data_IF_992184570645
#
_entry.id   IF_992184570645
#
_cell.length_a   1.000
_cell.length_b   1.000
_cell.length_c   1.000
_cell.angle_alpha   90.00
_cell.angle_beta   90.00
_cell.angle_gamma   90.00
#
_symmetry.space_group_name_H-M   'P 1'
#
loop_
_entity.id
_entity.type
_entity.pdbx_description
1 polymer ?
#
# COMPACT_ATOMS: atom_id res chain seq x y z
N UNK A 1 19.12 29.40 25.20
CA UNK A 1 18.42 28.66 24.94
C UNK A 1 19.05 27.43 25.08
N UNK A 2 20.18 26.69 25.60
CA UNK A 2 21.04 26.04 24.96
C UNK A 2 21.29 24.43 26.18
N UNK A 3 20.14 24.02 26.53
CA UNK A 3 19.67 23.15 27.55
C UNK A 3 18.95 22.42 27.60
N UNK A 4 18.82 21.06 25.80
CA UNK A 4 18.27 19.96 25.97
C UNK A 4 18.80 18.99 25.10
N UNK A 5 19.86 18.84 25.15
CA UNK A 5 20.82 17.53 25.15
C UNK A 5 22.20 17.17 25.84
N UNK A 6 21.56 17.23 27.57
CA UNK A 6 22.79 16.01 28.14
C UNK A 6 22.25 14.25 28.17
N UNK A 7 22.30 14.15 26.86
CA UNK A 7 22.31 12.67 27.14
C UNK A 7 23.69 12.39 28.12
N UNK A 8 22.64 11.57 29.14
CA UNK A 8 23.49 11.20 29.80
C UNK A 8 24.14 9.92 29.78
N UNK A 9 25.08 10.10 28.81
CA UNK A 9 26.34 8.51 28.69
C UNK A 9 26.82 8.58 30.21
N UNK A 10 26.07 7.98 30.92
CA UNK A 10 26.45 7.27 32.37
C UNK A 10 25.57 6.24 33.07
N UNK A 11 26.09 4.95 32.49
CA UNK A 11 25.89 4.01 32.54
C UNK A 11 26.66 2.51 31.99
N UNK A 12 27.72 2.55 31.87
CA UNK A 12 28.31 1.25 31.68
C UNK A 12 27.80 -0.05 31.96
N UNK A 13 26.23 -0.21 31.43
CA UNK A 13 25.81 -1.77 31.98
C UNK A 13 25.96 -2.53 30.69
N UNK A 14 26.77 -3.68 30.88
CA UNK A 14 27.09 -4.43 29.47
C UNK A 14 25.93 -5.27 28.98
N UNK A 15 24.76 -5.26 30.08
CA UNK A 15 23.19 -5.62 29.43
C UNK A 15 22.32 -4.97 28.84
N UNK A 16 22.75 -3.77 28.43
CA UNK A 16 22.31 -2.90 27.72
C UNK A 16 22.53 -2.61 25.96
N UNK A 17 24.05 -2.75 25.77
CA UNK A 17 24.13 -3.10 24.84
C UNK A 17 23.96 -4.54 24.24
N UNK A 18 24.54 -5.50 25.37
CA UNK A 18 23.72 -6.91 24.68
C UNK A 18 22.34 -7.01 24.51
N UNK A 19 21.30 -6.72 25.37
CA UNK A 19 20.32 -6.45 24.94
C UNK A 19 19.79 -5.19 23.32
N UNK A 20 20.25 -4.39 23.46
CA UNK A 20 20.20 -3.80 22.27
C UNK A 20 20.66 -4.87 21.14
N UNK A 21 22.12 -5.41 21.12
CA UNK A 21 22.23 -6.22 19.74
C UNK A 21 21.29 -7.20 19.84
N UNK A 22 21.16 -8.18 20.90
CA UNK A 22 20.23 -9.36 20.84
C UNK A 22 18.77 -8.79 20.04
N UNK A 23 17.93 -7.59 20.06
CA UNK A 23 16.96 -7.04 19.91
C UNK A 23 16.99 -6.31 18.11
N UNK A 24 18.35 -6.08 18.26
CA UNK A 24 18.51 -5.89 16.72
C UNK A 24 18.71 -6.89 15.49
N UNK A 25 19.61 -8.24 16.31
CA UNK A 25 19.86 -9.65 15.75
C UNK A 25 18.06 -9.97 15.76
N UNK A 26 16.88 -9.95 16.92
CA UNK A 26 16.15 -10.41 16.40
C UNK A 26 14.84 -9.85 15.58
N UNK A 27 15.54 -8.84 15.75
CA UNK A 27 14.22 -7.40 14.50
C UNK A 27 14.91 -7.74 13.18
N UNK A 28 16.26 -7.80 13.16
CA UNK A 28 16.97 -8.56 11.64
C UNK A 28 16.07 -9.77 11.24
N UNK A 29 16.02 -10.50 11.74
CA UNK A 29 15.22 -12.14 11.70
C UNK A 29 13.89 -12.23 11.42
N UNK A 30 12.91 -11.45 12.06
CA UNK A 30 11.66 -11.45 11.95
C UNK A 30 11.08 -10.49 10.83
N UNK A 31 11.93 -9.53 10.61
CA UNK A 31 10.89 -8.48 9.96
C UNK A 31 11.64 -8.33 8.58
N UNK A 32 12.62 -8.77 8.10
CA UNK A 32 13.04 -9.21 6.89
C UNK A 32 11.63 -10.31 5.88
N UNK A 33 11.42 -11.14 6.29
CA UNK A 33 10.41 -11.53 5.74
C UNK A 33 8.60 -11.04 5.02
N UNK A 34 8.78 -9.60 6.37
CA UNK A 34 7.05 -9.53 6.03
C UNK A 34 7.76 -7.84 4.97
N UNK A 35 9.30 -7.53 5.13
CA UNK A 35 9.58 -6.66 3.84
C UNK A 35 9.63 -6.94 2.54
N UNK A 36 10.28 -8.25 2.36
CA UNK A 36 10.81 -8.96 1.15
C UNK A 36 8.83 -9.50 0.99
N UNK A 37 8.00 -9.50 1.79
CA UNK A 37 6.53 -9.74 1.36
C UNK A 37 5.58 -8.38 0.80
N UNK A 38 6.16 -7.30 1.28
CA UNK A 38 5.95 -6.10 1.36
C UNK A 38 6.62 -5.45 -0.61
N UNK A 39 7.98 -5.55 -0.53
CA UNK A 39 8.44 -5.92 -2.02
C UNK A 39 7.66 -6.43 -3.26
N UNK A 40 7.73 -7.92 -2.80
CA UNK A 40 7.54 -8.75 -3.93
C UNK A 40 5.93 -8.36 -3.95
N UNK A 41 4.83 -7.74 -3.31
CA UNK A 41 3.55 -7.26 -3.56
C UNK A 41 3.63 -6.48 -4.27
N UNK A 42 4.67 -5.33 -4.06
CA UNK A 42 4.51 -3.91 -4.97
C UNK A 42 4.82 -4.47 -6.47
N UNK A 43 6.07 -5.85 -6.33
CA UNK A 43 6.23 -5.95 -7.57
C UNK A 43 4.78 -6.93 -8.43
N UNK A 44 4.22 -7.17 -7.55
CA UNK A 44 3.22 -8.20 -8.38
C UNK A 44 2.11 -6.68 -8.81
N UNK A 45 1.90 -6.04 -7.69
CA UNK A 45 0.66 -4.57 -8.26
C UNK A 45 1.09 -3.71 -9.26
N UNK A 46 2.46 -3.19 -9.21
CA UNK A 46 2.75 -2.48 -10.49
C UNK A 46 2.51 -2.80 -11.85
N UNK A 47 2.73 -3.94 -12.05
CA UNK A 47 2.83 -4.91 -13.14
C UNK A 47 0.55 -5.20 -13.50
N UNK A 48 0.45 -5.52 -12.44
CA UNK A 48 -1.16 -5.46 -12.49
C UNK A 48 -2.14 -4.22 -12.68
N UNK A 49 -1.52 -3.48 -11.88
CA UNK A 49 -2.07 -2.14 -12.33
C UNK A 49 -2.16 -1.78 -13.95
N UNK A 50 -0.93 -1.73 -14.42
CA UNK A 50 0.10 -2.00 -15.85
C UNK A 50 -0.81 -2.30 -16.55
N UNK A 51 -0.84 -3.67 -16.42
CA UNK A 51 -1.98 -4.69 -17.50
C UNK A 51 -3.36 -4.53 -17.17
N UNK A 52 -4.14 -3.59 -15.73
CA UNK A 52 -5.37 -3.04 -16.16
C UNK A 52 -5.65 -2.20 -16.99
N UNK A 53 -5.04 -0.96 -16.94
CA UNK A 53 -5.17 0.22 -17.70
C UNK A 53 -4.76 0.25 -19.38
N UNK A 54 -3.93 -0.57 -19.73
CA UNK A 54 -3.36 -1.37 -20.95
C UNK A 54 -4.75 -2.33 -21.65
N UNK A 55 -5.09 -3.23 -20.60
CA UNK A 55 -6.57 -4.19 -21.12
C UNK A 55 -7.67 -3.70 -21.87
N UNK A 56 -7.04 -4.13 -23.19
CA UNK A 56 -8.79 -3.95 -23.95
C UNK A 56 -9.71 -4.65 -23.32
N UNK A 57 -9.82 -5.42 -22.82
CA UNK A 57 -11.02 -6.09 -22.11
C UNK A 57 -11.08 -6.04 -20.80
N UNK A 58 -11.98 -4.80 -20.49
CA UNK A 58 -12.52 -4.47 -19.19
C UNK A 58 -13.94 -4.86 -19.27
N UNK A 59 -14.77 -4.33 -20.50
CA UNK A 59 -16.05 -5.24 -20.38
C UNK A 59 -16.31 -6.15 -21.62
N UNK A 60 -17.10 -7.18 -21.59
CA UNK A 60 -17.67 -8.12 -22.25
C UNK A 60 -18.84 -8.13 -22.17
N UNK A 61 -19.27 -8.14 -23.87
CA UNK A 61 -20.80 -8.12 -24.01
C UNK A 61 -20.98 -9.28 -25.43
N UNK A 62 -22.32 -9.76 -25.39
CA UNK A 62 -22.76 -10.02 -26.70
C UNK A 62 -22.31 -9.47 -27.97
N UNK A 63 -21.37 -10.08 -28.80
CA UNK A 63 -20.72 -9.33 -29.82
C UNK A 63 -19.91 -8.32 -29.80
N UNK A 64 -19.39 -7.51 -28.46
CA UNK A 64 -18.89 -6.22 -28.25
C UNK A 64 -17.65 -6.57 -27.24
N UNK A 65 -16.28 -6.19 -27.31
CA UNK A 65 -15.34 -6.03 -26.10
C UNK A 65 -15.32 -4.35 -26.02
N UNK A 66 -14.84 -3.72 -25.21
CA UNK A 66 -14.65 -2.79 -24.75
C UNK A 66 -13.33 -2.59 -23.50
N UNK A 67 -12.25 -1.63 -24.16
CA UNK A 67 -11.53 -1.35 -22.97
C UNK A 67 -12.13 -0.20 -22.16
N UNK A 68 -10.92 -0.02 -21.29
CA UNK A 68 -11.29 1.17 -20.66
C UNK A 68 -10.96 2.51 -21.43
N UNK A 69 -9.93 2.59 -22.50
CA UNK A 69 -9.51 3.57 -23.56
C UNK A 69 -11.23 3.58 -24.68
N UNK A 70 -11.86 2.52 -24.47
CA UNK A 70 -13.36 2.62 -25.77
C UNK A 70 -14.19 2.70 -25.10
N UNK A 71 -14.89 3.96 -25.40
CA UNK A 71 -16.55 3.97 -25.53
C UNK A 71 -17.17 3.22 -26.56
N UNK A 72 -17.05 2.48 -26.86
CA UNK A 72 -17.59 1.40 -28.00
C UNK A 72 -18.58 0.84 -27.26
N UNK A 73 -20.03 0.34 -27.39
CA UNK A 73 -21.03 -0.62 -27.10
C UNK A 73 -22.04 -1.21 -27.70
N UNK A 74 -22.88 -1.82 -27.60
CA UNK A 74 -23.77 -2.47 -28.39
C UNK A 74 -25.11 -2.22 -27.51
N UNK A 75 -26.13 -1.24 -28.04
CA UNK A 75 -27.24 -0.47 -27.57
C UNK A 75 -28.32 -1.97 -27.57
N UNK A 76 -29.33 -1.88 -26.47
CA UNK A 76 -30.13 -2.90 -26.21
C UNK A 76 -31.37 -3.42 -27.82
N UNK A 77 -31.36 -1.92 -28.34
CA UNK A 77 -32.17 -1.76 -29.31
C UNK A 77 -31.53 -1.95 -30.97
N UNK A 78 -30.13 -2.10 -30.71
CA UNK A 78 -29.30 -2.43 -32.24
C UNK A 78 -28.76 -3.26 -32.24
N UNK A 79 -28.61 -3.94 -33.49
CA UNK A 79 -27.58 -5.27 -33.79
C UNK A 79 -25.81 -4.22 -33.95
N UNK A 80 -25.67 -3.33 -33.86
CA UNK A 80 -24.60 -2.22 -34.42
C UNK A 80 -23.79 -1.73 -33.25
N UNK A 81 -22.43 -1.96 -33.54
CA UNK A 81 -21.68 -1.37 -32.31
C UNK A 81 -22.04 0.21 -31.98
N UNK A 82 -22.23 0.93 -31.20
CA UNK A 82 -22.12 2.86 -31.25
C UNK A 82 -20.81 2.79 -30.81
N UNK A 83 -19.85 3.84 -31.49
CA UNK A 83 -18.67 4.27 -30.50
C UNK A 83 -19.02 5.58 -30.86
N UNK A 84 -19.41 6.56 -29.62
CA UNK A 84 -19.56 7.66 -29.55
C UNK A 84 -18.52 8.24 -29.41
N UNK A 85 -18.26 9.40 -29.98
CA UNK A 85 -17.21 10.07 -30.31
C UNK A 85 -16.40 11.28 -29.12
N UNK A 86 -16.98 11.11 -28.18
CA UNK A 86 -16.62 11.39 -26.61
C UNK A 86 -17.32 10.83 -25.69
N UNK A 87 -16.19 10.27 -24.70
CA UNK A 87 -16.50 9.36 -23.70
C UNK A 87 -17.03 10.17 -22.60
N UNK A 88 -17.75 9.48 -21.75
CA UNK A 88 -18.42 9.96 -20.63
C UNK A 88 -17.61 10.57 -19.74
N UNK A 89 -17.95 11.58 -18.99
CA UNK A 89 -17.06 12.18 -17.87
C UNK A 89 -16.75 11.59 -16.83
N UNK A 90 -17.60 10.72 -16.10
CA UNK A 90 -17.07 9.35 -15.33
C UNK A 90 -15.90 8.62 -15.82
N UNK A 91 -16.05 8.23 -16.98
CA UNK A 91 -14.99 7.35 -17.56
C UNK A 91 -13.58 7.91 -17.82
N UNK A 92 -13.68 9.47 -17.62
CA UNK A 92 -12.47 10.03 -17.84
C UNK A 92 -11.55 10.08 -16.32
N UNK A 93 -12.64 10.67 -15.21
CA UNK A 93 -12.37 10.26 -14.32
C UNK A 93 -11.78 8.92 -13.24
N UNK A 94 -11.75 7.49 -13.88
CA UNK A 94 -11.61 6.39 -13.81
C UNK A 94 -10.13 6.15 -13.93
N UNK A 95 -10.07 6.87 -15.24
CA UNK A 95 -8.82 6.76 -16.17
C UNK A 95 -7.84 7.60 -15.05
N UNK A 96 -8.15 8.66 -15.04
CA UNK A 96 -7.48 9.86 -14.02
C UNK A 96 -7.18 9.16 -12.79
N UNK A 97 -8.17 8.43 -12.21
CA UNK A 97 -7.54 8.11 -10.81
C UNK A 97 -7.25 6.59 -11.05
N UNK A 98 -6.73 5.58 -11.83
CA UNK A 98 -6.06 4.94 -12.05
C UNK A 98 -4.28 5.59 -12.22
N UNK A 99 -4.43 6.12 -13.07
CA UNK A 99 -2.88 6.37 -13.83
C UNK A 99 -2.62 7.20 -12.75
N UNK A 100 -3.68 7.80 -11.60
CA UNK A 100 -2.84 9.04 -10.26
C UNK A 100 -2.49 7.72 -9.77
N UNK A 101 -2.84 6.81 -9.20
CA UNK A 101 -2.53 5.42 -8.73
C UNK A 101 -1.24 4.86 -8.74
N UNK A 102 -1.55 4.43 -10.21
CA UNK A 102 0.08 3.61 -10.75
C UNK A 102 0.78 4.74 -10.96
N UNK A 103 0.84 6.46 -10.98
CA UNK A 103 2.16 7.35 -10.97
C UNK A 103 2.77 7.00 -9.50
N UNK A 104 1.79 7.83 -8.66
CA UNK A 104 1.73 7.38 -7.23
C UNK A 104 2.77 6.41 -6.59
N UNK A 105 2.03 5.04 -6.99
CA UNK A 105 2.66 3.35 -6.55
C UNK A 105 4.01 3.54 -7.01
N UNK A 106 4.40 3.71 -8.45
CA UNK A 106 5.55 3.77 -8.69
C UNK A 106 6.77 4.31 -8.18
N UNK A 107 6.37 6.19 -7.63
CA UNK A 107 7.33 6.45 -6.68
C UNK A 107 7.22 6.08 -5.56
N UNK A 108 6.72 5.66 -5.01
CA UNK A 108 6.39 4.38 -3.22
C UNK A 108 7.43 3.17 -3.37
N UNK A 109 7.29 2.87 -4.61
CA UNK A 109 8.17 1.56 -5.14
C UNK A 109 9.36 1.87 -4.84
N UNK A 110 9.77 3.39 -5.80
CA UNK A 110 11.32 3.29 -5.39
C UNK A 110 11.60 4.16 -3.92
N UNK A 111 10.77 4.74 -3.59
CA UNK A 111 10.83 5.20 -1.76
C UNK A 111 11.22 3.88 -1.64
N UNK A 112 10.55 2.26 -2.02
CA UNK A 112 10.42 1.49 -1.21
C UNK A 112 12.21 0.61 -1.35
N UNK A 113 12.62 0.85 -2.59
CA UNK A 113 13.93 0.45 -3.15
C UNK A 113 14.98 1.22 -2.53
N UNK A 114 14.65 2.17 -2.34
CA UNK A 114 16.19 3.26 -1.85
C UNK A 114 15.92 2.92 -0.14
N UNK A 115 14.69 2.57 0.46
CA UNK A 115 14.76 2.09 1.86
C UNK A 115 15.25 0.51 1.99
N UNK A 116 15.51 -0.03 0.80
CA UNK A 116 16.33 -1.74 0.85
C UNK A 116 17.99 -1.03 1.09
N UNK A 117 17.88 -0.29 0.17
CA UNK A 117 19.81 0.11 -0.32
C UNK A 117 20.22 0.89 0.84
N UNK A 118 19.14 1.71 1.48
CA UNK A 118 19.54 2.55 2.64
C UNK A 118 20.31 1.52 3.92
N UNK A 119 21.57 1.77 4.38
CA UNK A 119 22.13 1.14 5.46
C UNK A 119 21.65 1.92 7.17
N UNK A 120 21.59 3.27 7.05
CA UNK A 120 21.05 3.25 8.53
C UNK A 120 19.80 2.94 8.79
N UNK A 121 19.49 2.69 9.93
CA UNK A 121 18.34 1.73 10.33
C UNK A 121 17.16 2.93 10.41
N UNK A 122 17.88 3.70 11.25
CA UNK A 122 16.40 5.18 11.84
C UNK A 122 15.85 5.32 10.44
N UNK A 123 16.96 5.99 9.30
CA UNK A 123 16.55 6.32 7.90
C UNK A 123 15.58 5.64 7.22
N UNK A 124 15.94 4.45 7.14
CA UNK A 124 15.46 3.17 6.63
C UNK A 124 13.93 2.80 6.95
N UNK A 125 13.65 3.04 7.74
CA UNK A 125 12.45 3.06 8.62
C UNK A 125 11.23 3.86 8.40
N UNK A 126 11.84 5.06 8.49
CA UNK A 126 10.96 6.39 7.93
C UNK A 126 10.40 6.52 6.17
N UNK A 127 11.53 5.48 5.34
CA UNK A 127 11.14 5.23 4.20
C UNK A 127 10.14 4.32 3.62
N UNK A 128 10.01 2.96 4.35
CA UNK A 128 9.07 2.35 4.33
C UNK A 128 7.77 2.95 5.54
N UNK A 129 7.90 3.48 5.92
CA UNK A 129 6.12 3.98 6.87
C UNK A 129 5.73 5.22 6.07
N UNK A 130 6.78 5.93 4.88
CA UNK A 130 5.94 6.87 4.39
C UNK A 130 5.65 6.17 2.87
N UNK A 131 6.31 5.10 1.99
CA UNK A 131 6.01 4.35 1.15
C UNK A 131 4.64 3.43 1.68
N UNK A 132 4.71 2.99 2.87
CA UNK A 132 3.50 2.08 3.37
C UNK A 132 2.29 3.26 2.95
N UNK A 133 2.03 4.12 3.59
CA UNK A 133 1.14 5.41 3.41
C UNK A 133 0.53 5.67 2.28
N UNK A 134 1.96 5.99 1.15
CA UNK A 134 1.41 6.06 -0.35
C UNK A 134 0.70 5.61 -0.64
N UNK A 135 1.20 3.70 -0.27
CA UNK A 135 0.92 2.72 -0.93
C UNK A 135 -0.86 2.23 -0.33
N UNK A 136 -1.66 2.91 0.55
CA UNK A 136 -2.40 2.97 1.21
C UNK A 136 -3.31 3.80 0.55
N UNK A 137 -2.81 5.00 0.30
CA UNK A 137 -3.71 6.01 -0.78
C UNK A 137 -4.40 5.51 -1.90
N UNK A 138 -3.13 5.01 -2.52
CA UNK A 138 -2.71 4.37 -3.78
C UNK A 138 -4.24 3.15 -4.26
N UNK A 139 -4.30 2.15 -2.93
CA UNK A 139 -5.08 1.28 -3.02
C UNK A 139 -6.63 1.55 -2.70
N UNK A 140 -6.84 3.06 -1.63
CA UNK A 140 -8.07 3.60 -1.78
C UNK A 140 -8.63 4.17 -3.15
N UNK A 141 -7.48 5.05 -3.85
CA UNK A 141 -8.10 5.97 -5.09
C UNK A 141 -8.11 4.83 -6.30
N UNK A 142 -7.28 3.20 -6.60
CA UNK A 142 -8.02 2.24 -7.29
C UNK A 142 -8.91 1.75 -7.05
N UNK A 143 -9.26 1.47 -5.33
CA UNK A 143 -10.80 0.94 -4.89
C UNK A 143 -12.31 1.83 -5.80
N UNK A 144 -11.91 3.10 -5.24
CA UNK A 144 -12.46 4.37 -5.44
C UNK A 144 -12.95 3.95 -7.07
N UNK A 145 -12.18 4.16 -8.16
CA UNK A 145 -11.92 4.17 -9.64
C UNK A 145 -12.66 3.17 -9.52
N UNK A 146 -12.71 1.30 -9.32
CA UNK A 146 -13.34 0.02 -9.58
C UNK A 146 -14.47 0.17 -9.00
N UNK A 147 -14.67 1.00 -8.14
CA UNK A 147 -16.26 1.07 -7.78
C UNK A 147 -17.23 2.29 -8.66
N UNK A 148 -16.26 3.10 -8.79
CA UNK A 148 -17.40 4.88 -10.03
C UNK A 148 -17.04 3.37 -11.28
N UNK A 149 -16.77 2.41 -11.68
CA UNK A 149 -16.97 2.13 -13.24
C UNK A 149 -17.62 1.52 -13.07
N UNK A 150 -18.61 0.27 -12.62
CA UNK A 150 -19.38 -0.32 -12.69
C UNK A 150 -20.65 0.37 -12.78
N UNK A 151 -20.75 1.50 -11.67
CA UNK A 151 -22.08 2.27 -11.10
C UNK A 151 -22.20 3.72 -12.57
N UNK A 152 -20.90 3.88 -13.43
CA UNK A 152 -21.14 4.74 -14.49
C UNK A 152 -21.84 4.08 -15.51
N UNK A 153 -21.43 2.74 -15.43
CA UNK A 153 -22.30 1.53 -16.57
C UNK A 153 -24.01 1.59 -16.23
N UNK A 154 -23.86 1.44 -15.21
CA UNK A 154 -25.72 0.78 -14.56
C UNK A 154 -26.34 2.15 -14.71
N UNK A 155 -25.55 3.49 -14.49
CA UNK A 155 -26.32 4.72 -14.76
C UNK A 155 -26.90 4.79 -16.25
N UNK A 156 -25.73 4.40 -16.94
CA UNK A 156 -26.50 4.08 -18.53
C UNK A 156 -27.34 3.24 -19.02
N UNK A 157 -28.28 3.54 -19.31
CA UNK A 157 -29.70 2.50 -19.17
C UNK A 157 -29.49 1.95 -20.40
N UNK A 158 -28.75 2.64 -21.35
CA UNK A 158 -28.60 1.88 -22.75
C UNK A 158 -27.78 0.90 -23.25
N UNK A 159 -27.06 0.28 -22.37
CA UNK A 159 -25.63 -1.09 -23.00
C UNK A 159 -26.53 -1.75 -22.51
N UNK A 160 -26.40 -2.70 -23.32
CA UNK A 160 -26.86 -4.33 -23.41
C UNK A 160 -26.34 -5.02 -22.23
N UNK A 161 -26.49 -6.76 -21.66
CA UNK A 161 -25.90 -7.20 -20.86
C UNK A 161 -24.83 -7.60 -20.62
N UNK A 162 -24.09 -6.76 -19.91
CA UNK A 162 -22.46 -7.00 -19.99
C UNK A 162 -21.79 -7.88 -19.08
N UNK A 163 -20.81 -8.29 -18.97
CA UNK A 163 -19.66 -8.89 -18.17
C UNK A 163 -18.63 -8.44 -17.99
N UNK A 164 -17.86 -8.26 -16.66
CA UNK A 164 -16.77 -7.92 -16.82
C UNK A 164 -15.48 -8.54 -16.75
N UNK A 165 -14.25 -8.47 -17.44
CA UNK A 165 -13.66 -8.58 -18.32
C UNK A 165 -12.24 -8.79 -17.31
N UNK A 166 -11.35 -9.35 -17.62
CA UNK A 166 -10.25 -9.37 -17.26
C UNK A 166 -9.17 -8.18 -16.80
N UNK A 167 -9.64 -6.93 -17.64
CA UNK A 167 -8.88 -5.63 -16.82
C UNK A 167 -9.69 -5.10 -15.75
N UNK A 168 -11.11 -5.38 -15.69
CA UNK A 168 -11.03 -5.53 -14.09
C UNK A 168 -10.85 -6.42 -13.10
N UNK A 169 -10.92 -7.30 -13.35
CA UNK A 169 -9.98 -7.78 -12.46
C UNK A 169 -9.08 -7.61 -12.24
N UNK A 170 -7.64 -7.56 -13.05
CA UNK A 170 -6.53 -7.11 -12.97
C UNK A 170 -6.73 -5.76 -11.89
N UNK A 171 -7.63 -4.41 -12.22
CA UNK A 171 -7.58 -3.87 -11.28
C UNK A 171 -8.06 -3.79 -9.77
N UNK A 172 -8.86 -4.74 -9.59
CA UNK A 172 -9.13 -4.89 -7.96
C UNK A 172 -8.23 -6.04 -7.18
N UNK A 173 -7.13 -7.09 -8.25
CA UNK A 173 -5.82 -7.86 -8.07
C UNK A 173 -4.84 -6.44 -7.69
N UNK A 174 -4.72 -5.23 -8.68
CA UNK A 174 -3.47 -4.19 -8.25
C UNK A 174 -3.76 -4.11 -6.76
N UNK A 175 -5.41 -3.30 -6.96
CA UNK A 175 -5.94 -2.83 -5.05
C UNK A 175 -5.18 -3.85 -4.06
N UNK A 176 -5.94 -4.45 -3.99
CA UNK A 176 -5.78 -5.71 -3.15
C UNK A 176 -3.93 -6.05 -3.03
N UNK A 177 -2.86 -6.06 -4.10
CA UNK A 177 -1.65 -5.98 -3.71
C UNK A 177 -1.40 -4.89 -2.92
N UNK A 178 -1.92 -3.54 -3.72
CA UNK A 178 -1.68 -2.47 -2.92
C UNK A 178 -1.60 -2.39 -1.27
N UNK A 179 -2.69 -2.89 -0.99
CA UNK A 179 -3.22 -2.95 0.57
C UNK A 179 -2.59 -3.67 1.03
N UNK A 180 -2.22 -4.95 0.62
CA UNK A 180 -1.07 -6.26 1.01
C UNK A 180 0.48 -5.39 1.62
N UNK A 181 0.98 -4.45 0.52
CA UNK A 181 2.04 -4.02 0.42
C UNK A 181 1.73 -3.04 1.54
N UNK A 182 0.98 -2.15 1.75
CA UNK A 182 0.68 -1.32 2.82
C UNK A 182 0.94 -1.38 3.79
N UNK A 183 -0.23 -2.81 4.46
CA UNK A 183 -0.35 -3.54 5.63
C UNK A 183 0.99 -4.30 6.28
N UNK A 184 1.58 -5.13 5.26
CA UNK A 184 3.04 -5.16 5.17
C UNK A 184 4.41 -4.49 6.21
N UNK A 185 3.87 -3.07 5.17
CA UNK A 185 5.30 -1.75 5.60
C UNK A 185 4.81 -1.22 6.38
N UNK A 186 3.42 -1.14 6.80
CA UNK A 186 3.02 -0.51 8.06
C UNK A 186 2.70 -1.32 9.87
N UNK A 187 2.65 -2.55 9.29
CA UNK A 187 2.89 -3.27 10.33
C UNK A 187 4.19 -3.50 11.18
N UNK A 188 5.47 -3.34 10.02
CA UNK A 188 6.56 -3.16 10.41
C UNK A 188 6.68 -1.80 11.61
N UNK A 189 6.01 -1.11 11.42
CA UNK A 189 6.18 0.28 12.68
C UNK A 189 5.41 0.10 13.52
N UNK A 190 3.66 -0.18 13.36
CA UNK A 190 2.81 -0.83 14.70
C UNK A 190 3.76 -1.74 15.61
N UNK A 191 4.01 -2.76 15.17
CA UNK A 191 4.63 -3.90 15.90
C UNK A 191 6.15 -3.51 17.17
N UNK A 192 6.35 -2.68 15.99
CA UNK A 192 7.97 -1.91 16.33
C UNK A 192 7.51 -0.96 17.97
N UNK A 193 6.42 -0.03 17.71
CA UNK A 193 6.09 0.83 18.86
C UNK A 193 5.31 0.12 19.70
N UNK A 194 4.89 -1.25 19.66
CA UNK A 194 4.18 -2.02 20.59
C UNK A 194 5.38 -2.44 21.72
N UNK A 195 6.27 -3.33 20.96
CA UNK A 195 7.65 -3.24 21.55
C UNK A 195 8.45 -2.83 22.47
N UNK A 196 8.38 -1.18 22.38
CA UNK A 196 8.99 -0.20 22.86
C UNK A 196 7.89 -0.20 23.79
N UNK A 197 6.51 0.16 24.06
CA UNK A 197 5.63 -0.04 24.79
C UNK A 197 6.13 -0.93 25.57
N UNK A 198 6.11 -1.56 25.44
CA UNK A 198 6.58 -3.35 26.74
C UNK A 198 8.01 -3.14 27.18
N UNK A 199 8.62 -2.30 26.64
CA UNK A 199 10.15 -2.49 27.36
C UNK A 199 10.12 -1.04 28.43
N UNK A 200 9.24 0.00 28.12
CA UNK A 200 9.19 0.72 28.98
C UNK A 200 8.29 0.69 30.26
N UNK A 201 7.46 0.14 29.88
CA UNK A 201 6.37 -1.04 30.66
C UNK A 201 7.41 -1.60 31.95
N UNK A 202 8.34 -2.43 31.27
CA UNK A 202 8.96 -3.51 32.02
C UNK A 202 10.13 -2.34 32.86
N UNK A 203 10.38 -1.08 32.12
CA UNK A 203 11.97 -0.65 32.86
C UNK A 203 11.06 -0.08 34.27
N UNK A 204 9.64 1.26 34.15
CA UNK A 204 9.37 1.34 34.50
C UNK A 204 8.63 0.29 36.00
N UNK A 205 8.70 -0.89 35.64
CA UNK A 205 7.95 -2.07 36.77
C UNK A 205 9.32 -2.32 37.46
N UNK A 206 10.83 -2.56 36.85
CA UNK A 206 11.85 -2.66 37.74
C UNK A 206 12.20 -1.36 38.50
N UNK A 207 12.21 -0.30 38.27
CA UNK A 207 12.72 0.94 39.06
C UNK A 207 11.99 1.01 40.06
N UNK A 208 10.30 0.56 40.32
CA UNK A 208 9.46 0.42 41.41
C UNK A 208 10.11 -0.38 42.45
N UNK A 209 10.39 -1.98 41.41
CA UNK A 209 10.74 -2.86 42.58
C UNK A 209 12.29 -2.61 43.49
N UNK A 210 13.17 -1.90 42.41
CA UNK A 210 14.28 -1.58 43.21
C UNK A 210 14.31 -0.83 44.30
N UNK A 211 13.14 0.08 44.11
CA UNK A 211 12.91 1.28 45.15
C UNK A 211 11.74 0.53 46.67
N UNK A 212 11.48 -0.92 46.62
CA UNK A 212 10.68 -1.94 47.16
C UNK A 212 11.73 -2.55 48.44
N UNK A 213 12.74 -2.72 47.58
CA UNK A 213 13.86 -3.30 48.34
C UNK A 213 15.23 -3.02 49.03
N UNK A 214 14.85 -1.38 48.70
CA UNK A 214 15.66 -0.59 50.05
C UNK A 214 14.98 -0.04 51.56
N UNK A 215 14.06 -1.01 51.14
CA UNK A 215 13.34 -0.20 52.57
C UNK A 215 12.80 -1.40 53.94
N UNK A 216 13.94 -2.69 53.42
CA UNK A 216 13.92 -3.69 54.42
C UNK A 216 14.95 -3.79 54.63
#
# INVERSE_FOLDING_TARGET
>A
MKNFLKFKTGENSPDLRKFGEEYYLREAKLWRPFRIGGIASIGLALPFSMGSIFNAYWLYGEGFNAGMWDSCYQPLNFTVRMCPEKRPHWQNAVIGLMIFAASIGFLAAILAVLGVCTSPLPKKIYYFHSAGEIFLVCAMAATIALVIYPAGIEMDKSIASHYYGSGYGLGWGSAFFFLCAALCMSLDDLVRESAKAKCCRLCFKRDRSDTESQQV
#
